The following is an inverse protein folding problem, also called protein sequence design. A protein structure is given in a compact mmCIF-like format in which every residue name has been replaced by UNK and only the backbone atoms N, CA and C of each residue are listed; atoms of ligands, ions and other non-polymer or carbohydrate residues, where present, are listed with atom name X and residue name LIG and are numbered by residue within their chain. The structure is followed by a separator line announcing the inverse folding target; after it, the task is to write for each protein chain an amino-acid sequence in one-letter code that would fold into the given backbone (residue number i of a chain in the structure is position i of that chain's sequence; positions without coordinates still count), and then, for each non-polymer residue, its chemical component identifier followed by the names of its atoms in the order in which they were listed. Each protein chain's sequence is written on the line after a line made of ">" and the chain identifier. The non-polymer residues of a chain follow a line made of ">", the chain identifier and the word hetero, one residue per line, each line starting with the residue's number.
data_IF_892066162412
#
_entry.id   IF_892066162412
#
_cell.length_a   1.000
_cell.length_b   1.000
_cell.length_c   1.000
_cell.angle_alpha   90.00
_cell.angle_beta   90.00
_cell.angle_gamma   90.00
#
_symmetry.space_group_name_H-M   'P 1'
#
loop_
_entity.id
_entity.type
_entity.pdbx_description
1 polymer ?
#
# COMPACT_ATOMS: atom_id res chain seq x y z
N UNK A 1 3.47 8.18 13.12
CA UNK A 1 3.36 8.10 12.19
C UNK A 1 2.24 6.52 11.55
N UNK A 2 0.63 6.78 11.75
CA UNK A 2 0.25 5.50 11.27
C UNK A 2 0.30 5.40 9.87
N UNK A 3 0.55 3.89 9.42
CA UNK A 3 0.70 3.35 8.52
C UNK A 3 -0.25 1.88 8.48
N UNK A 4 -0.93 1.72 7.55
CA UNK A 4 -1.84 0.86 7.04
C UNK A 4 -1.23 0.43 5.78
N UNK A 5 -1.20 -0.76 5.59
CA UNK A 5 -0.71 -1.59 4.59
C UNK A 5 -1.24 -2.45 4.19
N UNK A 6 -1.80 -3.13 3.22
CA UNK A 6 -2.39 -4.52 2.74
C UNK A 6 -1.25 -4.68 1.43
N UNK A 7 -0.34 -6.12 1.45
CA UNK A 7 0.32 -6.60 0.67
C UNK A 7 -0.05 -8.22 0.35
N UNK A 8 0.18 -8.27 -1.30
CA UNK A 8 -0.15 -9.51 -1.96
C UNK A 8 0.32 -9.64 -3.04
N UNK A 9 0.51 -10.69 -3.16
CA UNK A 9 1.27 -11.58 -4.47
C UNK A 9 0.16 -11.91 -5.41
N UNK A 10 0.22 -11.47 -6.69
CA UNK A 10 -0.52 -12.10 -7.77
C UNK A 10 0.80 -12.19 -9.22
N UNK A 11 0.25 -13.56 -9.74
CA UNK A 11 0.92 -13.67 -11.02
C UNK A 11 2.85 -13.42 -10.65
N UNK A 12 3.19 -13.72 -9.47
CA UNK A 12 4.66 -13.97 -9.10
C UNK A 12 4.85 -12.02 -9.01
N UNK A 13 4.29 -10.89 -9.22
CA UNK A 13 4.26 -9.75 -8.82
C UNK A 13 3.45 -9.42 -7.35
N UNK A 14 4.50 -8.45 -6.52
CA UNK A 14 4.11 -8.16 -5.38
C UNK A 14 3.44 -6.49 -5.31
N UNK A 15 2.04 -6.89 -5.07
CA UNK A 15 1.54 -5.01 -4.94
C UNK A 15 1.43 -4.57 -3.63
N UNK A 16 1.70 -3.45 -2.84
CA UNK A 16 1.84 -3.03 -2.16
C UNK A 16 0.40 -1.72 -1.84
N UNK A 17 -0.78 -2.05 -1.14
CA UNK A 17 -1.51 -0.95 -0.94
C UNK A 17 -1.33 0.04 0.13
N UNK A 18 -0.77 1.02 0.13
CA UNK A 18 -0.50 1.63 1.42
C UNK A 18 -1.43 2.90 1.43
N UNK A 19 -1.91 3.42 2.71
CA UNK A 19 -2.41 4.58 3.68
C UNK A 19 -2.15 4.89 4.83
N UNK A 20 -1.15 5.93 4.16
CA UNK A 20 0.15 6.84 5.52
C UNK A 20 -0.56 7.90 6.21
N UNK A 21 -0.55 8.20 7.56
CA UNK A 21 -0.52 9.67 7.89
C UNK A 21 0.40 9.69 8.17
N UNK A 22 0.94 11.03 8.10
CA UNK A 22 2.44 11.44 8.24
C UNK A 22 1.74 13.07 9.33
N UNK A 23 1.98 12.74 10.42
CA UNK A 23 1.53 14.02 11.47
C UNK A 23 2.12 14.65 11.98
N UNK A 24 3.68 15.02 11.19
CA UNK A 24 4.63 16.05 11.97
C UNK A 24 4.67 17.22 10.67
N UNK A 25 4.12 16.72 9.42
CA UNK A 25 3.65 17.53 8.37
C UNK A 25 1.83 17.51 7.67
N UNK A 26 1.16 17.18 8.42
CA UNK A 26 -0.27 17.14 8.16
C UNK A 26 -0.49 16.52 7.03
N UNK A 27 -0.09 15.05 6.28
CA UNK A 27 0.12 14.85 5.07
C UNK A 27 -0.47 13.24 5.11
N UNK A 28 -1.35 13.08 4.23
CA UNK A 28 -2.25 11.55 3.80
C UNK A 28 -1.93 11.29 2.43
N UNK A 29 -1.07 10.36 2.89
CA UNK A 29 -0.91 9.29 1.59
C UNK A 29 -0.90 8.43 1.32
N UNK A 30 -1.73 7.94 -0.11
CA UNK A 30 -2.19 6.74 -0.15
C UNK A 30 -1.95 6.37 -1.74
N UNK A 31 -1.23 5.09 -2.16
CA UNK A 31 -1.03 4.37 -3.31
C UNK A 31 -0.98 3.36 -3.42
N UNK A 32 -0.39 2.64 -4.40
CA UNK A 32 0.00 1.23 -4.58
C UNK A 32 1.43 1.44 -4.83
N UNK A 33 2.52 0.67 -4.32
CA UNK A 33 4.01 -0.02 -5.18
C UNK A 33 3.69 -1.39 -5.48
N UNK A 34 3.92 -1.50 -6.37
CA UNK A 34 4.14 -3.09 -7.51
C UNK A 34 5.22 -2.65 -7.78
N UNK A 35 5.77 -4.47 -6.91
CA UNK A 35 7.39 -4.35 -7.15
C UNK A 35 7.29 -6.07 -8.28
N UNK A 36 7.73 -5.78 -9.10
CA UNK A 36 8.07 -7.20 -9.94
C UNK A 36 9.17 -7.91 -9.90
N UNK A 37 10.35 -7.26 -9.38
CA UNK A 37 11.48 -7.74 -8.86
C UNK A 37 12.13 -6.89 -7.72
N UNK A 38 13.29 -7.45 -7.23
CA UNK A 38 13.93 -6.83 -6.18
C UNK A 38 14.24 -5.04 -6.56
N UNK A 39 14.80 -5.00 -7.93
CA UNK A 39 14.90 -3.54 -8.26
C UNK A 39 14.26 -2.85 -9.28
N UNK A 40 12.72 -3.33 -9.67
CA UNK A 40 11.80 -3.08 -10.69
C UNK A 40 10.52 -2.54 -9.20
N UNK A 41 10.58 -1.50 -8.56
CA UNK A 41 9.32 -1.14 -8.21
C UNK A 41 8.87 0.13 -8.14
N UNK A 42 7.45 0.29 -8.96
CA UNK A 42 6.77 0.99 -9.28
C UNK A 42 5.41 1.50 -8.52
N UNK A 43 5.94 3.04 -8.00
CA UNK A 43 5.28 3.52 -6.66
C UNK A 43 4.45 4.08 -8.12
N UNK A 44 2.73 4.00 -7.64
CA UNK A 44 1.70 4.51 -8.06
C UNK A 44 1.11 5.17 -7.15
N UNK A 45 1.14 6.40 -6.70
CA UNK A 45 0.23 7.93 -6.03
C UNK A 45 -0.99 7.59 -6.00
N UNK A 46 -1.70 7.43 -5.21
CA UNK A 46 -2.92 7.40 -5.19
C UNK A 46 -3.48 8.53 -5.26
N UNK A 47 -4.82 9.67 -5.78
CA UNK A 47 -5.09 10.49 -5.32
C UNK A 47 -6.38 10.82 -4.36
N UNK A 48 -5.86 11.14 -3.09
CA UNK A 48 -6.71 11.36 -1.97
C UNK A 48 -7.96 11.60 -2.10
N UNK A 49 -8.05 12.40 -2.88
CA UNK A 49 -9.60 13.08 -2.73
C UNK A 49 -10.39 11.96 -3.48
N UNK A 50 -10.31 11.17 -4.62
CA UNK A 50 -10.75 10.26 -4.79
C UNK A 50 -11.01 8.85 -4.47
N UNK A 51 -10.43 8.52 -3.11
CA UNK A 51 -10.48 7.38 -2.40
C UNK A 51 -11.59 6.82 -2.00
N UNK A 52 -12.66 5.28 -2.36
CA UNK A 52 -13.45 5.11 -2.03
C UNK A 52 -13.11 3.94 -1.17
N UNK A 53 -13.57 3.62 -0.18
CA UNK A 53 -13.27 2.73 0.75
C UNK A 53 -12.57 2.61 1.71
N UNK A 54 -12.25 1.79 2.73
CA UNK A 54 -11.22 1.23 3.35
C UNK A 54 -10.10 0.12 3.15
N UNK A 55 -8.50 0.12 3.29
CA UNK A 55 -7.71 -1.37 3.76
C UNK A 55 -8.50 -1.80 4.15
N UNK A 56 -9.52 -2.01 5.54
CA UNK A 56 -10.14 -3.02 6.06
C UNK A 56 -10.88 -3.23 5.58
N UNK A 57 -11.76 -3.46 4.61
CA UNK A 57 -12.54 -4.14 3.94
C UNK A 57 -12.08 -5.09 3.22
N UNK A 58 -10.61 -4.93 2.95
CA UNK A 58 -9.90 -5.89 1.85
C UNK A 58 -9.02 -6.86 3.02
N UNK A 59 -8.72 -7.13 3.96
CA UNK A 59 -8.01 -7.70 5.40
C UNK A 59 -8.35 -9.05 5.15
N UNK A 60 -9.84 -9.46 5.28
CA UNK A 60 -10.36 -11.00 4.98
C UNK A 60 -10.34 -11.07 3.83
N UNK A 61 -10.15 -10.32 2.41
CA UNK A 61 -9.47 -10.98 1.01
C UNK A 61 -8.35 -11.55 0.66
N UNK A 62 -7.42 -10.25 1.27
CA UNK A 62 -6.15 -10.45 1.09
C UNK A 62 -5.28 -10.69 2.42
N UNK A 63 -4.54 -11.80 2.30
CA UNK A 63 -3.16 -11.88 2.96
C UNK A 63 -2.64 -10.49 3.70
N UNK A 64 -2.58 -10.75 4.88
CA UNK A 64 -1.09 -9.32 5.17
C UNK A 64 0.19 -9.94 4.72
N UNK A 65 0.31 -8.78 3.63
CA UNK A 65 1.83 -10.10 3.20
C UNK A 65 2.72 -9.63 4.15
N UNK A 66 3.64 -10.57 3.97
CA UNK A 66 5.08 -10.19 4.57
C UNK A 66 6.02 -8.65 4.36
N UNK A 67 5.96 -7.93 5.61
CA UNK A 67 6.79 -6.51 5.67
C UNK A 67 7.56 -6.31 4.53
N UNK A 68 7.54 -5.31 3.96
CA UNK A 68 8.56 -4.79 2.79
C UNK A 68 9.42 -3.96 3.43
N UNK A 69 9.98 -4.05 4.76
CA UNK A 69 10.93 -3.56 5.42
C UNK A 69 11.89 -4.03 6.08
N UNK A 70 12.79 -4.80 4.99
CA UNK A 70 14.10 -5.22 5.56
C UNK A 70 14.72 -4.09 5.44
#
# INVERSE_FOLDING_TARGET
>A
MELTYLAFTNNGIKYVIYDTYFSEVDKLEAGIKVKESETNITDLKGLTKSRKGNLSDLKDKVKEGEELYD
#
